data_IF_673495676175
#
_entry.id   IF_673495676175
#
_cell.length_a   1.000
_cell.length_b   1.000
_cell.length_c   1.000
_cell.angle_alpha   90.00
_cell.angle_beta   90.00
_cell.angle_gamma   90.00
#
_symmetry.space_group_name_H-M   'P 1'
#
loop_
_entity.id
_entity.type
_entity.pdbx_description
1 polymer ?
#
# COMPACT_ATOMS: atom_id res chain seq x y z
N UNK A 1 22.08 29.05 -19.31
CA UNK A 1 20.51 29.99 -19.73
C UNK A 1 20.77 30.09 -17.65
N UNK A 2 21.03 31.53 -17.71
CA UNK A 2 20.47 31.67 -15.78
C UNK A 2 18.99 32.39 -16.12
N UNK A 3 18.80 31.55 -14.79
CA UNK A 3 17.02 31.80 -15.00
C UNK A 3 17.15 33.08 -13.76
N UNK A 4 16.00 33.77 -13.98
CA UNK A 4 15.88 35.24 -13.51
C UNK A 4 15.73 34.50 -11.63
N UNK A 5 15.28 35.28 -10.51
CA UNK A 5 14.80 35.39 -9.84
C UNK A 5 13.38 34.73 -9.51
N UNK A 6 12.43 35.23 -10.09
CA UNK A 6 11.00 34.76 -9.76
C UNK A 6 11.34 33.49 -10.90
N UNK A 7 11.77 32.97 -11.80
CA UNK A 7 11.90 31.69 -12.05
C UNK A 7 12.04 30.70 -11.32
N UNK A 8 13.03 31.21 -10.35
CA UNK A 8 13.85 30.58 -9.70
C UNK A 8 13.27 29.56 -8.20
N UNK A 9 12.26 31.04 -7.79
CA UNK A 9 11.55 31.08 -6.81
C UNK A 9 10.03 29.94 -7.14
N UNK A 10 9.84 30.24 -8.81
CA UNK A 10 8.48 29.12 -9.07
C UNK A 10 8.78 27.70 -9.15
N UNK A 11 10.24 27.47 -9.60
CA UNK A 11 11.04 26.09 -9.95
C UNK A 11 11.25 25.55 -8.37
N UNK A 12 11.30 26.19 -7.29
CA UNK A 12 11.19 25.71 -6.03
C UNK A 12 10.03 24.82 -5.45
N UNK A 13 8.75 25.85 -5.61
CA UNK A 13 7.92 25.51 -5.31
C UNK A 13 7.56 24.02 -5.90
N UNK A 14 7.83 24.12 -7.17
CA UNK A 14 7.44 22.68 -7.82
C UNK A 14 8.84 21.75 -7.38
N UNK A 15 9.88 21.69 -6.85
CA UNK A 15 10.82 21.26 -6.70
C UNK A 15 10.57 20.09 -4.83
N UNK A 16 9.87 21.75 -4.23
CA UNK A 16 9.38 20.58 -3.22
C UNK A 16 8.16 20.06 -3.22
N UNK A 17 7.07 20.66 -4.18
CA UNK A 17 6.07 19.49 -4.06
C UNK A 17 6.50 17.95 -4.49
N UNK A 18 7.19 18.15 -5.61
CA UNK A 18 7.85 16.72 -5.67
C UNK A 18 8.43 15.80 -5.13
N UNK A 19 9.23 16.75 -3.81
CA UNK A 19 9.95 15.80 -2.67
C UNK A 19 8.84 15.71 -1.45
N UNK A 20 7.63 16.58 -1.34
CA UNK A 20 6.48 15.83 -0.92
C UNK A 20 5.75 14.83 -1.36
N UNK A 21 5.49 14.94 -2.68
CA UNK A 21 4.92 13.54 -3.46
C UNK A 21 5.71 12.14 -3.13
N UNK A 22 7.09 12.32 -3.73
CA UNK A 22 7.91 11.17 -3.05
C UNK A 22 8.07 10.94 -1.82
N UNK A 23 7.67 11.50 -0.94
CA UNK A 23 7.72 11.18 0.60
C UNK A 23 6.01 10.60 1.01
N UNK A 24 5.04 11.00 0.41
CA UNK A 24 3.57 10.37 0.99
C UNK A 24 3.68 8.93 -0.16
N UNK A 25 4.65 8.75 -1.26
CA UNK A 25 4.93 7.15 -1.52
C UNK A 25 5.35 6.37 -0.89
N UNK A 26 5.91 6.47 0.21
CA UNK A 26 6.52 5.80 1.30
C UNK A 26 5.41 5.28 1.75
N UNK A 27 4.44 5.75 2.60
CA UNK A 27 3.20 5.41 3.39
C UNK A 27 2.71 4.63 2.43
N UNK A 28 2.41 4.31 1.27
CA UNK A 28 1.78 3.33 0.38
C UNK A 28 2.14 2.01 1.14
N UNK A 29 3.64 1.82 1.00
CA UNK A 29 3.83 0.81 1.41
C UNK A 29 4.62 0.64 2.91
N UNK A 30 4.84 1.40 3.69
CA UNK A 30 4.94 1.41 5.12
C UNK A 30 3.51 0.91 5.33
N UNK A 31 2.19 1.41 5.68
CA UNK A 31 1.32 1.50 6.18
C UNK A 31 0.83 0.21 6.55
N UNK A 32 0.37 -1.00 5.05
CA UNK A 32 0.12 -1.87 4.98
C UNK A 32 1.19 -2.54 6.24
N UNK A 33 2.50 -2.50 6.09
CA UNK A 33 2.94 -3.30 6.92
C UNK A 33 3.09 -3.18 8.52
N UNK A 34 2.54 -1.85 9.27
CA UNK A 34 2.35 -1.24 10.58
C UNK A 34 1.22 -1.73 10.92
N UNK A 35 -0.02 -2.05 9.73
CA UNK A 35 -0.85 -3.02 10.23
C UNK A 35 -1.13 -4.17 10.43
N UNK A 36 -0.32 -5.03 9.86
CA UNK A 36 -0.35 -6.68 9.99
C UNK A 36 0.85 -6.22 11.26
N UNK A 37 1.70 -5.49 11.28
CA UNK A 37 2.28 -6.13 12.68
C UNK A 37 1.49 -5.65 13.53
N UNK A 38 0.45 -4.83 13.96
CA UNK A 38 -0.56 -4.44 15.24
C UNK A 38 -1.69 -6.07 14.99
N UNK A 39 -1.55 -6.72 13.76
CA UNK A 39 -2.42 -7.71 13.82
C UNK A 39 -1.71 -8.67 15.25
N UNK A 40 -0.47 -8.77 14.89
CA UNK A 40 0.66 -9.61 15.20
C UNK A 40 1.00 -9.31 17.05
N UNK A 41 1.05 -8.01 16.95
CA UNK A 41 1.46 -7.77 18.44
C UNK A 41 0.02 -7.68 19.30
N UNK A 42 -1.23 -7.68 18.59
CA UNK A 42 -2.23 -7.59 19.54
C UNK A 42 -3.31 -8.27 19.68
N UNK A 43 -2.30 -9.87 18.99
CA UNK A 43 -3.04 -11.05 18.09
C UNK A 43 -3.61 -11.76 19.57
N UNK A 44 -3.21 -11.98 20.97
CA UNK A 44 -3.46 -12.58 21.97
C UNK A 44 -4.55 -11.75 22.90
N UNK A 45 -4.80 -10.38 22.76
CA UNK A 45 -5.50 -9.52 23.41
C UNK A 45 -7.13 -9.65 22.44
N UNK A 46 -7.03 -10.31 21.53
CA UNK A 46 -8.29 -10.37 20.92
C UNK A 46 -8.74 -11.98 20.99
N UNK A 47 -8.28 -12.93 21.58
CA UNK A 47 -8.45 -14.32 21.52
C UNK A 47 -9.86 -14.18 22.22
N UNK A 48 -10.65 -15.37 21.76
CA UNK A 48 -11.67 -15.30 22.59
C UNK A 48 -12.91 -14.39 21.90
N UNK A 49 -12.57 -13.40 21.48
CA UNK A 49 -13.26 -12.53 21.05
C UNK A 49 -13.77 -12.23 19.63
N UNK A 50 -15.06 -11.34 19.57
CA UNK A 50 -15.38 -11.90 17.81
C UNK A 50 -14.32 -10.82 17.00
N UNK A 51 -13.56 -9.91 17.29
CA UNK A 51 -12.20 -9.63 16.51
C UNK A 51 -11.38 -10.58 16.30
N UNK A 52 -10.90 -11.64 16.76
CA UNK A 52 -10.23 -12.65 16.35
C UNK A 52 -10.23 -12.71 15.09
N UNK A 53 -11.84 -13.21 14.74
CA UNK A 53 -11.95 -13.39 13.11
C UNK A 53 -11.25 -12.26 12.05
N UNK A 54 -11.83 -10.95 12.69
CA UNK A 54 -11.24 -9.92 12.08
C UNK A 54 -9.74 -9.73 11.93
N UNK A 55 -8.99 -10.04 12.92
CA UNK A 55 -7.82 -9.87 13.07
C UNK A 55 -6.80 -10.92 12.10
N UNK A 56 -7.68 -12.40 12.23
CA UNK A 56 -7.00 -13.33 10.61
C UNK A 56 -7.74 -12.74 9.64
N UNK A 57 -8.73 -12.39 9.66
CA UNK A 57 -9.35 -11.86 7.40
C UNK A 57 -7.74 -11.19 7.55
N UNK A 58 -7.85 -9.88 8.58
CA UNK A 58 -6.48 -8.68 8.04
C UNK A 58 -5.37 -9.28 7.92
N UNK A 59 -4.95 -10.20 8.34
CA UNK A 59 -3.34 -11.08 8.39
C UNK A 59 -3.34 -11.64 6.98
N UNK A 60 -4.72 -12.53 6.59
CA UNK A 60 -4.89 -12.75 5.41
C UNK A 60 -4.78 -12.02 3.99
N UNK A 61 -5.88 -10.84 4.43
CA UNK A 61 -5.67 -10.18 3.39
C UNK A 61 -4.30 -9.21 2.79
N UNK A 62 -3.74 -9.31 4.50
CA UNK A 62 -2.07 -8.67 3.59
C UNK A 62 -0.82 -9.76 2.65
N UNK A 63 -1.02 -10.84 3.68
CA UNK A 63 -0.17 -11.61 3.12
C UNK A 63 -0.60 -12.22 1.77
N UNK A 64 -1.81 -13.01 1.07
CA UNK A 64 -2.40 -12.92 0.09
C UNK A 64 -2.04 -11.88 -0.86
N UNK A 65 -2.63 -10.68 -0.61
CA UNK A 65 -2.18 -9.36 -1.29
C UNK A 65 -0.72 -9.31 -1.62
N UNK A 66 -0.05 -9.10 -0.53
CA UNK A 66 1.68 -9.17 -0.80
C UNK A 66 1.89 -10.12 -1.84
N UNK A 67 1.61 -11.55 -1.75
CA UNK A 67 2.14 -12.43 -2.56
C UNK A 67 1.47 -12.45 -4.13
N UNK A 68 0.55 -12.12 -4.58
CA UNK A 68 -0.25 -11.97 -5.53
C UNK A 68 0.13 -10.33 -6.21
N UNK A 69 0.25 -9.38 -5.18
CA UNK A 69 0.85 -8.44 -6.15
C UNK A 69 2.47 -8.60 -6.21
N UNK A 70 2.83 -9.60 -5.54
CA UNK A 70 4.69 -9.62 -6.31
C UNK A 70 4.47 -10.49 -7.37
N UNK A 71 3.58 -11.51 -7.49
CA UNK A 71 3.55 -12.34 -8.66
C UNK A 71 2.96 -11.61 -9.42
N UNK A 72 2.42 -10.52 -9.69
CA UNK A 72 1.70 -10.07 -10.52
C UNK A 72 3.04 -8.58 -11.23
N UNK A 73 3.80 -8.24 -10.26
CA UNK A 73 4.96 -7.30 -10.84
C UNK A 73 5.80 -8.60 -11.12
N UNK A 74 6.55 -9.61 -10.98
CA UNK A 74 7.38 -10.31 -11.69
C UNK A 74 6.72 -11.02 -12.68
N UNK A 75 5.66 -10.72 -13.30
CA UNK A 75 4.73 -11.25 -14.43
C UNK A 75 4.28 -10.24 -15.39
N UNK A 76 4.65 -8.81 -15.09
CA UNK A 76 4.58 -7.78 -15.75
C UNK A 76 5.49 -7.90 -17.65
N UNK A 77 6.30 -8.38 -17.60
CA UNK A 77 7.55 -8.72 -19.08
C UNK A 77 6.82 -9.36 -19.65
N UNK A 78 5.82 -10.57 -19.16
CA UNK A 78 4.61 -11.23 -20.08
C UNK A 78 3.46 -10.22 -20.13
N UNK A 79 3.06 -9.31 -20.11
CA UNK A 79 2.44 -8.38 -19.93
C UNK A 79 0.72 -9.14 -18.96
N UNK A 80 0.54 -10.55 -18.91
CA UNK A 80 -0.10 -11.15 -17.72
C UNK A 80 0.01 -10.18 -16.24
N UNK A 81 0.97 -10.04 -15.55
CA UNK A 81 0.97 -9.30 -14.46
C UNK A 81 0.16 -7.99 -14.60
N UNK A 82 -0.35 -7.47 -15.57
CA UNK A 82 -1.02 -6.23 -15.63
C UNK A 82 -2.26 -6.54 -15.23
N UNK A 83 -3.36 -7.82 -15.42
CA UNK A 83 -4.48 -8.53 -15.26
C UNK A 83 -4.64 -9.14 -13.80
N UNK A 84 -3.27 -9.96 -13.81
CA UNK A 84 -2.87 -10.20 -12.13
C UNK A 84 -3.48 -8.97 -11.18
N UNK A 85 -2.27 -7.66 -11.36
CA UNK A 85 -2.36 -6.76 -10.42
C UNK A 85 -3.63 -6.01 -10.86
N UNK A 86 -4.48 -5.97 -11.71
CA UNK A 86 -6.14 -5.22 -12.07
C UNK A 86 -6.54 -6.20 -10.79
N UNK A 87 -7.07 -7.34 -11.09
CA UNK A 87 -7.41 -8.65 -10.12
C UNK A 87 -6.93 -8.41 -8.51
N UNK A 88 -6.24 -8.10 -8.33
CA UNK A 88 -5.53 -7.96 -6.93
C UNK A 88 -6.09 -6.58 -6.54
N UNK A 89 -6.09 -5.66 -7.36
CA UNK A 89 -6.69 -4.48 -6.35
C UNK A 89 -8.28 -4.49 -6.57
N UNK A 90 -9.06 -5.20 -7.18
CA UNK A 90 -10.23 -5.19 -6.89
C UNK A 90 -10.26 -5.96 -5.87
N UNK A 91 -9.77 -7.39 -5.87
CA UNK A 91 -9.64 -8.29 -4.83
C UNK A 91 -9.43 -7.80 -2.95
N UNK A 92 -8.39 -6.42 -3.15
CA UNK A 92 -8.58 -6.08 -2.00
C UNK A 92 -9.59 -4.65 -1.57
N UNK A 93 -9.63 -4.02 -2.38
CA UNK A 93 -10.63 -3.22 -2.16
C UNK A 93 -11.99 -4.13 -1.61
N UNK A 94 -13.04 -5.13 -2.25
CA UNK A 94 -13.73 -6.48 -1.88
C UNK A 94 -13.04 -6.34 0.02
N UNK A 95 -11.78 -7.12 -0.18
CA UNK A 95 -11.43 -7.84 1.53
C UNK A 95 -11.49 -6.82 2.39
N UNK A 96 -11.18 -5.22 1.84
CA UNK A 96 -11.67 -4.32 2.67
C UNK A 96 -13.22 -3.92 2.96
N UNK A 97 -13.93 -3.43 2.22
CA UNK A 97 -15.40 -3.07 2.40
C UNK A 97 -15.68 -4.46 3.14
N UNK A 98 -15.63 -5.34 3.15
CA UNK A 98 -16.00 -6.61 3.69
C UNK A 98 -15.39 -7.15 5.01
N UNK A 99 -14.07 -6.43 5.40
CA UNK A 99 -13.55 -6.76 6.35
C UNK A 99 -13.55 -5.77 7.59
N UNK A 100 -14.67 -4.60 7.43
CA UNK A 100 -15.14 -3.72 8.07
C UNK A 100 -16.21 -4.85 9.31
#
# INVERSE_FOLDING_TARGET
MIFDEAQQDELKKYTYAVYILLALSFLTLITPIIGVIINYVKDEDVRGSWLESHFRWQKATFWYGLLWTVLGVLTTPLLIGYAVLGVVTIWLIYRIARGW
#
